data_IF_984807175733
#
_entry.id   IF_984807175733
#
_cell.length_a   1.000
_cell.length_b   1.000
_cell.length_c   1.000
_cell.angle_alpha   90.00
_cell.angle_beta   90.00
_cell.angle_gamma   90.00
#
_symmetry.space_group_name_H-M   'P 1'
#
loop_
_entity.id
_entity.type
_entity.pdbx_description
1 polymer ?
#
# COMPACT_ATOMS: atom_id res chain seq x y z
N UNK A 1 11.37 -12.23 -3.28
CA UNK A 1 10.84 -12.07 -5.22
C UNK A 1 9.51 -11.45 -4.70
N UNK A 2 9.22 -10.66 -5.60
CA UNK A 2 8.19 -10.02 -5.26
C UNK A 2 7.78 -8.59 -5.01
N UNK A 3 6.59 -7.72 -5.17
CA UNK A 3 6.25 -6.29 -4.96
C UNK A 3 5.35 -6.40 -4.60
N UNK A 4 4.88 -4.66 -4.30
CA UNK A 4 3.42 -4.00 -4.00
C UNK A 4 3.86 -3.47 -4.95
N UNK A 5 2.76 -2.45 -5.82
CA UNK A 5 2.26 -1.43 -6.49
C UNK A 5 1.40 -1.18 -6.35
N UNK A 6 1.26 0.04 -5.65
CA UNK A 6 -0.38 1.28 -5.39
C UNK A 6 -0.54 2.15 -6.73
N UNK A 7 -1.32 2.54 -7.19
CA UNK A 7 -1.77 3.28 -8.29
C UNK A 7 -2.79 4.09 -7.20
N UNK A 8 -2.28 5.65 -7.40
CA UNK A 8 -3.04 6.39 -6.27
C UNK A 8 -3.71 7.67 -7.58
N UNK A 9 -4.71 8.75 -7.84
CA UNK A 9 -4.99 9.39 -8.40
C UNK A 9 -4.03 10.81 -8.28
N UNK A 10 -3.29 11.60 -8.81
CA UNK A 10 -2.71 12.36 -9.10
C UNK A 10 -2.67 13.59 -7.76
N UNK A 11 -4.24 14.21 -8.06
CA UNK A 11 -4.72 15.22 -7.82
C UNK A 11 -5.11 14.81 -6.38
N UNK A 12 -6.10 13.61 -5.85
CA UNK A 12 -6.68 13.60 -5.07
C UNK A 12 -5.98 12.37 -3.82
N UNK A 13 -4.96 11.81 -4.44
CA UNK A 13 -4.35 10.69 -3.92
C UNK A 13 -4.89 9.44 -3.36
N UNK A 14 -6.33 8.95 -3.42
CA UNK A 14 -7.23 8.28 -3.74
C UNK A 14 -6.70 6.87 -4.27
N UNK A 15 -6.39 5.82 -3.56
CA UNK A 15 -6.39 5.02 -3.92
C UNK A 15 -6.85 4.32 -5.58
N UNK A 16 -6.50 4.02 -6.65
CA UNK A 16 -7.32 3.70 -7.79
C UNK A 16 -7.06 1.64 -8.04
N UNK A 17 -6.35 1.25 -7.30
CA UNK A 17 -5.85 0.33 -7.13
C UNK A 17 -4.82 -0.08 -6.80
N UNK A 18 -4.24 -1.87 -6.57
CA UNK A 18 -2.90 -2.37 -6.02
C UNK A 18 -2.72 -3.43 -6.83
N UNK A 19 -1.47 -4.28 -7.03
CA UNK A 19 -0.95 -5.25 -7.06
C UNK A 19 0.04 -6.26 -6.22
N UNK A 20 -0.20 -6.83 -5.92
CA UNK A 20 0.82 -7.69 -5.06
C UNK A 20 1.22 -8.98 -5.79
N UNK A 21 2.76 -9.24 -5.82
CA UNK A 21 3.41 -10.20 -6.40
C UNK A 21 4.54 -11.00 -4.92
N UNK A 22 4.31 -11.98 -4.59
CA UNK A 22 5.15 -12.61 -3.33
C UNK A 22 4.13 -13.52 -2.25
N UNK A 23 4.43 -13.75 -1.00
CA UNK A 23 4.06 -14.41 -0.45
C UNK A 23 3.28 -14.01 0.14
N UNK A 24 1.94 -14.66 0.89
CA UNK A 24 0.82 -14.01 1.20
C UNK A 24 0.43 -13.17 0.41
N UNK A 25 0.37 -12.76 -0.28
CA UNK A 25 -0.43 -12.11 -1.57
C UNK A 25 -2.30 -11.95 -1.27
N UNK A 26 -2.80 -13.14 -1.30
CA UNK A 26 -4.01 -13.15 -1.19
C UNK A 26 -3.99 -12.46 0.03
N UNK A 27 -3.51 -12.89 1.01
CA UNK A 27 -3.85 -12.31 2.21
C UNK A 27 -3.90 -10.87 2.46
N UNK A 28 -2.51 -10.19 2.17
CA UNK A 28 -2.39 -8.68 2.26
C UNK A 28 -3.29 -7.78 1.40
N UNK A 29 -3.89 -8.47 0.21
CA UNK A 29 -4.74 -7.71 -0.73
C UNK A 29 -5.98 -7.02 -0.24
N UNK A 30 -6.75 -8.09 1.44
CA UNK A 30 -7.81 -7.62 1.38
C UNK A 30 -7.38 -6.36 2.12
N UNK A 31 -6.56 -5.79 2.51
CA UNK A 31 -6.59 -4.31 3.51
C UNK A 31 -6.48 -3.33 2.38
N UNK A 32 -6.05 -3.51 1.28
CA UNK A 32 -6.61 -2.38 0.46
C UNK A 32 -7.76 -2.17 -0.23
N UNK A 33 -8.32 -3.69 -0.43
CA UNK A 33 -10.00 -3.65 -0.51
C UNK A 33 -10.51 -2.52 0.42
N UNK A 34 -10.10 -3.05 1.80
CA UNK A 34 -10.85 -2.14 2.70
C UNK A 34 -10.45 -0.12 2.53
N UNK A 35 -9.34 -0.52 2.42
CA UNK A 35 -8.91 0.85 2.25
C UNK A 35 -9.65 1.30 0.83
N UNK A 36 -9.76 0.87 -0.55
CA UNK A 36 -10.76 1.28 -1.34
C UNK A 36 -12.07 1.77 -0.96
N UNK A 37 -12.38 0.53 -0.34
CA UNK A 37 -13.99 0.92 -0.06
C UNK A 37 -14.29 1.87 0.57
N UNK A 38 -13.07 2.29 1.63
CA UNK A 38 -13.55 3.38 2.50
C UNK A 38 -13.10 4.58 1.31
N UNK A 39 -12.96 4.39 0.50
CA UNK A 39 -11.98 5.69 -0.58
C UNK A 39 -10.81 6.38 0.40
N UNK A 40 -9.73 5.62 1.00
CA UNK A 40 -8.54 6.05 1.36
C UNK A 40 -7.44 6.55 0.46
N UNK A 41 -6.64 7.81 1.00
CA UNK A 41 -5.47 7.86 0.14
C UNK A 41 -4.52 6.99 0.17
N UNK A 42 -3.37 6.81 -0.76
CA UNK A 42 -2.11 6.38 -0.28
C UNK A 42 -1.37 6.78 0.80
N UNK A 43 -1.64 8.10 1.10
CA UNK A 43 -1.11 8.77 2.74
C UNK A 43 -1.43 7.84 3.63
N UNK A 44 -3.20 7.96 3.80
CA UNK A 44 -3.68 7.86 4.75
C UNK A 44 -3.15 6.30 4.96
N UNK A 45 -3.40 5.01 3.89
CA UNK A 45 -2.49 3.87 4.23
C UNK A 45 -0.71 3.89 4.56
N UNK A 46 -0.09 4.78 4.36
CA UNK A 46 1.25 5.19 4.87
C UNK A 46 1.66 5.33 5.90
N UNK A 47 0.43 6.53 6.38
CA UNK A 47 0.50 6.73 7.65
C UNK A 47 -0.31 5.47 9.25
N UNK A 48 -0.80 4.83 8.19
CA UNK A 48 -1.11 3.30 8.80
C UNK A 48 0.22 2.75 9.58
N UNK A 49 0.14 2.46 10.66
CA UNK A 49 1.04 1.73 11.66
C UNK A 49 1.33 0.25 11.08
N UNK A 50 2.16 -0.02 10.46
CA UNK A 50 2.35 -1.78 10.24
C UNK A 50 3.28 -2.50 11.37
N UNK A 51 3.01 -3.34 11.48
CA UNK A 51 3.98 -4.38 12.40
C UNK A 51 5.21 -4.59 11.92
N UNK A 52 5.55 -4.35 12.82
CA UNK A 52 7.33 -4.77 12.74
C UNK A 52 7.68 -6.20 13.28
N UNK A 53 8.11 -7.26 12.74
CA UNK A 53 8.47 -7.86 10.72
C UNK A 53 7.44 -8.33 10.67
N UNK A 54 6.72 -7.55 9.13
CA UNK A 54 5.69 -8.45 8.33
C UNK A 54 5.96 -8.09 7.19
N UNK A 55 5.05 -8.57 6.56
CA UNK A 55 5.22 -8.77 4.83
C UNK A 55 4.31 -7.93 4.81
N UNK A 56 3.09 -7.41 5.43
CA UNK A 56 2.29 -6.17 5.02
C UNK A 56 2.94 -4.56 4.99
N UNK A 57 4.08 -4.31 5.80
CA UNK A 57 5.06 -3.40 5.77
C UNK A 57 5.42 -3.09 3.92
N UNK A 58 5.61 -3.93 3.33
CA UNK A 58 6.14 -3.63 1.87
C UNK A 58 4.89 -2.96 1.40
N UNK A 59 3.53 -2.91 1.85
CA UNK A 59 2.49 -2.41 1.19
C UNK A 59 2.35 -1.27 1.63
N UNK A 60 2.36 -0.55 3.29
CA UNK A 60 3.11 0.30 3.48
C UNK A 60 4.31 1.11 2.90
N UNK A 61 5.09 0.98 2.67
CA UNK A 61 6.52 1.12 1.83
C UNK A 61 6.07 1.29 0.25
N UNK A 62 5.14 1.02 -0.44
CA UNK A 62 4.18 0.89 -1.83
C UNK A 62 3.82 2.11 -1.37
N UNK A 63 3.27 2.80 -0.72
CA UNK A 63 2.06 3.40 0.04
C UNK A 63 2.69 4.86 -0.01
N UNK A 64 4.35 4.61 0.58
CA UNK A 64 4.74 5.52 0.75
C UNK A 64 5.53 6.45 -0.29
N UNK A 65 5.92 5.41 -1.18
CA UNK A 65 6.22 5.84 -3.01
C UNK A 65 5.59 5.93 -3.13
N UNK A 66 3.97 5.94 -3.34
CA UNK A 66 3.16 7.28 -3.97
C UNK A 66 3.22 8.70 -3.68
N UNK A 67 4.20 8.81 -2.20
CA UNK A 67 3.73 10.43 -2.49
C UNK A 67 5.81 10.48 -2.05
N UNK A 68 6.14 10.90 -0.50
CA UNK A 68 7.25 11.70 -0.28
C UNK A 68 8.54 10.76 -1.03
N UNK A 69 8.45 9.25 -0.62
CA UNK A 69 9.26 8.50 -1.10
C UNK A 69 9.31 6.99 0.05
N UNK A 70 9.57 5.72 -0.36
CA UNK A 70 9.73 4.79 0.40
C UNK A 70 11.04 4.86 1.49
N UNK A 71 11.32 4.48 2.52
CA UNK A 71 11.98 4.28 3.50
C UNK A 71 13.46 3.46 3.19
N UNK A 72 12.92 2.17 2.61
CA UNK A 72 13.76 0.87 2.77
C UNK A 72 13.40 0.23 1.25
N UNK A 73 14.20 1.13 0.46
CA UNK A 73 13.51 0.82 -1.07
C UNK A 73 14.28 -0.44 -1.91
#
# INVERSE_FOLDING_TARGET
EGFVKILADKASDRILGAHIIGPAAGDLIHEICMAMEFGASAEDLALTCHAHPTYSEAVREAALACGDGAIHA
#
